data_IF_596628336885
#
_entry.id   IF_596628336885
#
_cell.length_a   1.000
_cell.length_b   1.000
_cell.length_c   1.000
_cell.angle_alpha   90.00
_cell.angle_beta   90.00
_cell.angle_gamma   90.00
#
_symmetry.space_group_name_H-M   'P 1'
#
loop_
_entity.id
_entity.type
_entity.pdbx_description
1 polymer ?
#
# COMPACT_ATOMS: atom_id res chain seq x y z
N UNK A 1 15.77 7.25 -13.44
CA UNK A 1 15.69 7.76 -12.34
C UNK A 1 14.86 8.66 -11.61
N UNK A 2 15.09 9.76 -12.35
CA UNK A 2 14.13 11.17 -11.39
C UNK A 2 12.58 10.56 -10.91
N UNK A 3 11.49 10.22 -11.92
CA UNK A 3 10.40 9.58 -11.19
C UNK A 3 10.40 8.92 -10.18
N UNK A 4 11.49 7.73 -10.03
CA UNK A 4 11.41 6.93 -8.61
C UNK A 4 11.64 7.41 -7.62
N UNK A 5 12.28 8.54 -7.58
CA UNK A 5 13.22 8.95 -6.26
C UNK A 5 12.42 8.93 -4.78
N UNK A 6 11.44 10.26 -5.09
CA UNK A 6 10.36 9.76 -4.01
C UNK A 6 9.68 8.43 -3.35
N UNK A 7 9.63 7.41 -4.33
CA UNK A 7 9.39 6.05 -3.83
C UNK A 7 10.69 5.21 -3.37
N UNK A 8 11.20 5.22 -4.23
CA UNK A 8 12.79 5.07 -3.14
C UNK A 8 13.16 5.46 -1.70
N UNK A 9 13.27 6.79 -1.52
CA UNK A 9 13.31 6.96 -0.64
C UNK A 9 12.06 6.33 0.75
N UNK A 10 10.98 6.85 0.14
CA UNK A 10 10.06 6.00 0.74
C UNK A 10 10.61 4.34 1.47
N UNK A 11 11.12 3.91 0.20
CA UNK A 11 11.37 2.43 0.33
C UNK A 11 12.19 2.44 2.09
N UNK A 12 13.46 2.98 1.04
CA UNK A 12 14.67 3.07 2.14
C UNK A 12 14.84 3.61 3.74
N UNK A 13 13.38 4.33 3.86
CA UNK A 13 13.33 4.91 5.13
C UNK A 13 11.92 3.58 6.00
N UNK A 14 11.26 2.79 5.30
CA UNK A 14 10.05 2.19 5.44
C UNK A 14 10.19 1.50 6.91
N UNK A 15 10.96 0.96 7.11
CA UNK A 15 12.02 0.39 8.32
C UNK A 15 11.98 0.63 8.95
N UNK A 16 12.60 2.20 8.96
CA UNK A 16 12.64 3.16 10.10
C UNK A 16 11.14 3.53 10.87
N UNK A 17 10.31 3.92 9.76
CA UNK A 17 9.18 4.80 10.28
C UNK A 17 8.11 3.66 10.64
N UNK A 18 8.62 2.29 10.64
CA UNK A 18 7.48 1.32 10.92
C UNK A 18 7.39 1.20 12.22
N UNK A 19 9.29 0.89 12.64
CA UNK A 19 9.74 0.21 13.99
C UNK A 19 9.33 2.32 14.67
N UNK A 20 9.96 2.79 14.46
CA UNK A 20 9.51 4.07 15.26
C UNK A 20 8.03 4.56 15.65
N UNK A 21 7.64 4.62 14.71
CA UNK A 21 6.19 5.54 14.36
C UNK A 21 4.82 4.35 14.19
N UNK A 22 5.32 3.11 14.16
CA UNK A 22 4.15 2.35 13.57
C UNK A 22 3.46 2.18 12.34
N UNK A 23 3.95 2.89 11.35
CA UNK A 23 2.95 3.85 10.20
C UNK A 23 4.30 3.36 8.94
N UNK A 24 3.73 3.04 7.81
CA UNK A 24 4.09 3.36 6.65
C UNK A 24 3.12 4.18 5.78
N UNK A 25 3.89 4.88 4.64
CA UNK A 25 2.33 5.01 3.22
C UNK A 25 1.54 4.26 3.17
N UNK A 26 1.62 2.97 3.83
CA UNK A 26 0.25 1.95 2.88
C UNK A 26 0.41 1.27 4.24
N UNK A 27 0.83 1.60 5.50
CA UNK A 27 0.01 1.24 7.03
C UNK A 27 -0.02 2.27 7.94
N UNK A 28 -1.88 1.81 8.41
CA UNK A 28 -2.27 3.20 9.17
C UNK A 28 -1.58 3.28 10.51
N UNK A 29 -0.88 4.41 11.15
CA UNK A 29 -0.56 4.23 12.44
C UNK A 29 -1.61 3.32 13.32
N UNK A 30 -2.59 3.83 13.23
CA UNK A 30 -3.65 3.39 14.36
C UNK A 30 -4.00 1.53 13.47
N UNK A 31 -3.39 1.04 13.05
CA UNK A 31 -3.87 -0.58 12.20
C UNK A 31 -3.48 -1.04 13.69
N UNK A 32 -2.02 -0.98 14.35
CA UNK A 32 -1.28 -2.35 15.01
C UNK A 32 -1.68 -1.57 16.39
N UNK A 33 -2.06 -0.11 16.72
CA UNK A 33 -2.17 0.27 17.73
C UNK A 33 -2.34 -0.04 19.23
N UNK A 34 -3.13 -1.18 19.19
CA UNK A 34 -3.46 -2.13 20.23
C UNK A 34 -2.92 -3.07 20.61
N UNK A 35 -2.33 -3.69 19.53
CA UNK A 35 -1.79 -5.00 19.37
C UNK A 35 -0.62 -5.14 18.15
N UNK A 36 0.52 -5.37 17.98
CA UNK A 36 1.22 -5.96 17.03
C UNK A 36 1.40 -6.86 16.76
N UNK A 37 0.75 -7.59 15.47
CA UNK A 37 0.53 -8.80 14.95
C UNK A 37 1.97 -9.76 14.80
N UNK A 38 1.58 -11.06 15.43
CA UNK A 38 3.02 -11.88 15.75
C UNK A 38 3.74 -12.17 13.71
N UNK A 39 3.08 -11.79 13.04
CA UNK A 39 3.87 -11.69 11.51
C UNK A 39 4.64 -10.67 11.27
N UNK A 40 4.62 -9.50 12.22
CA UNK A 40 5.41 -8.21 12.33
C UNK A 40 6.50 -8.74 13.25
N UNK A 41 6.47 -9.63 14.12
CA UNK A 41 7.42 -9.66 15.06
C UNK A 41 7.90 -10.97 15.15
N UNK A 42 7.85 -11.81 13.90
CA UNK A 42 8.38 -13.74 13.82
C UNK A 42 9.25 -13.33 12.43
N UNK A 43 10.06 -14.76 12.55
CA UNK A 43 10.77 -15.24 11.59
C UNK A 43 9.75 -15.52 10.89
N UNK A 44 9.18 -14.97 9.57
CA UNK A 44 8.02 -14.74 8.89
C UNK A 44 8.71 -16.59 7.80
N UNK A 45 9.46 -16.64 7.16
CA UNK A 45 9.94 -17.71 6.32
C UNK A 45 10.26 -19.16 7.00
N UNK A 46 9.97 -19.10 8.23
CA UNK A 46 9.80 -20.33 9.57
C UNK A 46 8.22 -20.55 9.96
N UNK A 47 7.37 -19.51 10.28
CA UNK A 47 6.13 -19.46 10.70
C UNK A 47 5.49 -19.95 9.43
N UNK A 48 4.26 -20.68 9.91
CA UNK A 48 3.18 -21.38 9.12
C UNK A 48 2.22 -19.61 8.10
N UNK A 49 1.77 -20.38 7.25
CA UNK A 49 0.96 -18.78 6.71
C UNK A 49 -0.33 -18.53 7.77
N UNK A 50 -0.70 -17.75 8.32
CA UNK A 50 -2.03 -17.25 9.04
C UNK A 50 -3.25 -17.25 8.32
N UNK A 51 -4.33 -17.69 8.89
CA UNK A 51 -5.23 -17.68 8.31
C UNK A 51 -6.15 -16.24 8.89
N UNK A 52 -5.85 -15.68 9.60
CA UNK A 52 -6.60 -14.16 10.50
C UNK A 52 -6.55 -13.30 9.25
N UNK A 53 -7.30 -12.17 8.51
CA UNK A 53 -7.12 -11.09 7.77
C UNK A 53 -5.92 -10.46 8.39
N UNK A 54 -5.55 -10.32 9.49
CA UNK A 54 -5.17 -9.16 10.07
C UNK A 54 -3.55 -9.22 9.85
N UNK A 55 -3.47 -10.21 10.53
CA UNK A 55 -1.95 -11.30 10.54
C UNK A 55 -1.43 -11.59 9.09
N UNK A 56 -2.47 -12.00 7.97
CA UNK A 56 -2.24 -12.49 6.72
C UNK A 56 -1.64 -10.82 6.14
N UNK A 57 -2.40 -9.48 7.05
CA UNK A 57 -2.19 -8.10 5.82
C UNK A 57 -0.18 -7.90 6.38
N UNK A 58 -0.59 -8.05 7.92
CA UNK A 58 0.88 -8.05 8.82
C UNK A 58 2.12 -8.87 8.14
N UNK A 59 1.79 -10.02 7.63
CA UNK A 59 3.05 -10.75 6.71
C UNK A 59 3.20 -10.23 5.56
N UNK A 60 2.24 -9.47 4.41
CA UNK A 60 2.35 -8.78 3.57
C UNK A 60 3.49 -7.53 3.93
N UNK A 61 3.00 -7.02 5.10
CA UNK A 61 3.91 -5.61 5.18
C UNK A 61 4.91 -5.73 5.49
N UNK A 62 5.26 -7.27 6.58
CA UNK A 62 6.02 -7.48 6.97
C UNK A 62 7.74 -7.79 5.48
N UNK A 63 6.95 -8.94 5.14
CA UNK A 63 7.70 -8.52 3.91
C UNK A 63 8.37 -8.04 2.79
N UNK A 64 6.88 -6.78 2.65
CA UNK A 64 7.58 -5.89 2.13
C UNK A 64 8.56 -5.00 2.62
N UNK A 65 8.92 -5.03 4.04
CA UNK A 65 9.70 -4.22 4.63
C UNK A 65 10.76 -4.47 4.18
N UNK A 66 10.82 -6.47 4.77
CA UNK A 66 12.49 -7.03 4.57
C UNK A 66 12.70 -7.19 3.31
N UNK A 67 12.02 -6.68 2.05
CA UNK A 67 12.33 -6.95 1.05
C UNK A 67 12.74 -5.49 0.43
N UNK A 68 12.32 -4.61 1.08
CA UNK A 68 12.83 -3.02 0.62
C UNK A 68 13.97 -2.93 1.13
N UNK A 69 14.77 -3.63 2.69
CA UNK A 69 15.50 -3.68 2.95
C UNK A 69 16.75 -4.31 2.35
N UNK A 70 16.47 -5.31 1.99
CA UNK A 70 17.39 -6.26 0.71
C UNK A 70 17.86 -5.73 -0.71
N UNK A 71 17.05 -4.95 -1.30
CA UNK A 71 16.51 -4.85 -2.73
C UNK A 71 17.59 -3.52 -2.66
N UNK A 72 17.36 -2.97 -1.25
CA UNK A 72 18.19 -1.51 -1.64
C UNK A 72 19.63 -1.19 -0.73
N UNK A 73 19.53 -2.56 -0.60
CA UNK A 73 21.22 -2.75 0.13
C UNK A 73 22.10 -2.74 -0.46
N UNK A 74 23.24 -1.97 -0.18
CA UNK A 74 24.74 -2.14 -1.31
C UNK A 74 25.03 -3.33 -1.17
N UNK A 75 24.63 -4.43 -0.48
CA UNK A 75 25.60 -5.96 -0.37
C UNK A 75 24.72 -6.77 -1.39
N UNK A 76 26.04 -7.36 -2.06
CA UNK A 76 25.20 -8.31 -2.89
C UNK A 76 24.58 -9.58 -2.95
N UNK A 77 25.13 -10.02 -1.17
CA UNK A 77 24.10 -11.27 -0.67
C UNK A 77 22.84 -10.99 0.07
N UNK A 78 22.78 -9.52 0.04
CA UNK A 78 21.29 -8.97 0.86
C UNK A 78 20.34 -9.06 -0.92
N UNK A 79 20.89 -8.54 -1.58
CA UNK A 79 20.09 -8.91 -2.68
C UNK A 79 20.04 -9.72 -3.52
N UNK A 80 21.19 -11.40 -3.18
CA UNK A 80 21.04 -12.81 -3.65
C UNK A 80 19.73 -13.11 -2.62
N UNK A 81 19.65 -12.54 -1.40
CA UNK A 81 18.67 -13.16 -0.28
C UNK A 81 17.40 -12.66 -0.76
N UNK A 82 17.16 -11.01 -1.23
CA UNK A 82 15.78 -10.70 -1.90
C UNK A 82 15.59 -12.42 -2.76
N UNK A 83 15.81 -11.87 -4.07
CA UNK A 83 16.20 -12.84 -5.16
C UNK A 83 15.25 -14.24 -4.81
N UNK A 84 15.58 -14.79 -3.04
CA UNK A 84 15.45 -15.94 -2.75
C UNK A 84 14.31 -16.21 -2.02
N UNK A 85 13.92 -14.56 -1.81
CA UNK A 85 12.47 -14.63 -0.80
C UNK A 85 11.53 -13.70 -1.33
N UNK A 86 11.42 -13.46 -2.48
CA UNK A 86 10.70 -13.12 -3.15
C UNK A 86 9.47 -13.72 -4.05
N UNK A 87 9.89 -15.35 -4.22
CA UNK A 87 8.48 -16.29 -4.08
C UNK A 87 7.71 -16.25 -2.78
N UNK A 88 8.10 -15.82 -1.29
CA UNK A 88 7.03 -16.00 -0.27
C UNK A 88 6.06 -14.27 -0.53
N UNK A 89 6.94 -13.58 -0.73
CA UNK A 89 6.11 -12.56 -0.93
C UNK A 89 5.14 -12.39 -2.20
N UNK A 90 5.27 -13.44 -2.98
CA UNK A 90 4.30 -13.53 -3.91
C UNK A 90 3.03 -14.01 -4.04
N UNK A 91 3.55 -15.56 -2.85
CA UNK A 91 2.41 -16.49 -2.58
C UNK A 91 1.75 -16.26 -1.46
N UNK A 92 2.41 -15.17 -0.45
CA UNK A 92 1.64 -14.38 0.57
C UNK A 92 0.83 -13.51 0.10
N UNK A 93 0.71 -12.56 -1.13
CA UNK A 93 0.06 -11.93 -2.02
C UNK A 93 -1.04 -12.86 -2.56
N UNK A 94 -1.04 -13.55 -2.86
CA UNK A 94 -2.05 -14.63 -3.67
C UNK A 94 -2.64 -15.49 -2.77
N UNK A 95 -2.03 -15.95 -1.47
CA UNK A 95 -2.82 -16.16 -0.51
C UNK A 95 -4.22 -15.02 0.13
N UNK A 96 -3.50 -14.20 -0.03
CA UNK A 96 -3.78 -13.13 1.14
C UNK A 96 -5.38 -12.35 -0.23
N UNK A 97 -4.92 -12.45 -1.45
CA UNK A 97 -6.52 -12.31 -2.46
C UNK A 97 -6.94 -13.11 -2.58
N UNK A 98 -6.72 -14.51 -2.27
CA UNK A 98 -7.88 -15.36 -2.51
C UNK A 98 -8.74 -15.80 -1.23
N UNK A 99 -7.80 -15.61 0.19
CA UNK A 99 -8.54 -15.63 0.80
C UNK A 99 -9.13 -14.78 2.39
N UNK A 100 -8.81 -13.28 2.15
CA UNK A 100 -8.76 -12.46 3.01
C UNK A 100 -10.20 -11.22 1.97
N UNK A 101 -11.10 -11.83 3.16
CA UNK A 101 -12.11 -11.00 2.35
C UNK A 101 -12.00 -9.27 3.27
N UNK A 102 -11.98 -8.46 2.25
CA UNK A 102 -11.69 -6.81 2.43
C UNK A 102 -13.31 -6.60 2.40
N UNK A 103 -13.79 -5.86 3.43
CA UNK A 103 -15.42 -5.61 2.90
C UNK A 103 -15.47 -4.06 2.21
N UNK A 104 -16.08 -4.01 1.75
CA UNK A 104 -15.93 -3.01 0.94
C UNK A 104 -16.85 -1.66 1.42
N UNK A 105 -16.08 -0.53 1.95
CA UNK A 105 -16.20 0.40 2.60
C UNK A 105 -17.32 1.66 1.77
N UNK A 106 -16.59 1.33 0.38
CA UNK A 106 -16.79 2.28 -0.64
C UNK A 106 -18.14 1.73 -1.36
N UNK A 107 -18.92 0.42 -0.71
CA UNK A 107 -20.21 0.18 -1.23
C UNK A 107 -21.23 1.14 -0.69
N UNK A 108 -21.14 1.51 0.66
CA UNK A 108 -21.42 2.59 1.10
C UNK A 108 -21.91 3.74 1.50
N UNK A 109 -21.56 4.25 0.18
CA UNK A 109 -21.84 5.23 0.06
C UNK A 109 -21.50 7.05 0.88
N UNK A 110 -22.12 7.50 1.12
CA UNK A 110 -22.15 8.70 2.17
C UNK A 110 -22.80 9.14 3.26
N UNK A 111 -22.31 7.62 4.04
CA UNK A 111 -22.95 8.21 5.81
C UNK A 111 -23.28 9.36 5.74
N UNK A 112 -24.01 9.52 6.62
CA UNK A 112 -24.35 11.27 7.60
C UNK A 112 -23.11 11.06 8.59
N UNK A 113 -22.56 11.53 8.86
CA UNK A 113 -21.47 12.36 10.29
C UNK A 113 -22.30 11.89 11.75
N UNK A 114 -23.19 11.32 11.99
CA UNK A 114 -24.03 10.72 13.18
C UNK A 114 -23.74 9.66 13.30
N UNK A 115 -23.79 8.73 11.92
CA UNK A 115 -23.32 7.35 12.16
C UNK A 115 -21.68 6.79 11.46
N UNK A 116 -21.01 7.97 11.49
CA UNK A 116 -19.66 8.10 11.60
C UNK A 116 -18.96 8.35 12.61
N UNK A 117 -20.08 8.88 13.66
CA UNK A 117 -19.62 9.18 15.42
C UNK A 117 -20.24 8.45 15.66
N UNK A 118 -20.81 7.20 15.95
CA UNK A 118 -21.32 6.60 16.64
C UNK A 118 -20.70 5.19 17.30
N UNK A 119 -19.88 4.82 18.24
CA UNK A 119 -19.35 3.94 18.86
C UNK A 119 -19.87 2.48 18.22
N UNK A 120 -19.25 1.40 18.49
CA UNK A 120 -20.01 0.08 18.08
C UNK A 120 -20.86 -0.34 19.11
N UNK A 121 -21.77 -0.39 19.10
CA UNK A 121 -22.42 -0.67 20.82
C UNK A 121 -22.29 -2.34 20.70
N UNK A 122 -22.29 -2.67 21.88
CA UNK A 122 -22.11 -3.91 22.16
C UNK A 122 -23.06 -5.24 22.09
N UNK A 123 -24.46 -4.53 21.59
CA UNK A 123 -25.56 -5.52 21.54
C UNK A 123 -26.73 -5.22 20.82
N UNK A 124 -26.25 -4.82 19.78
CA UNK A 124 -27.39 -4.79 18.71
C UNK A 124 -26.69 -5.83 17.35
N UNK A 125 -27.52 -7.30 17.85
CA UNK A 125 -28.06 -7.47 16.86
C UNK A 125 -28.31 -7.86 15.40
N UNK A 126 -27.60 -7.76 14.04
CA UNK A 126 -27.69 -7.71 12.72
C UNK A 126 -28.94 -6.95 12.59
N UNK A 127 -29.05 -5.67 11.53
CA UNK A 127 -29.99 -5.57 10.80
C UNK A 127 -29.38 -4.87 9.79
N UNK A 128 -29.36 -4.35 10.10
CA UNK A 128 -28.41 -3.14 8.56
C UNK A 128 -26.91 -2.87 8.64
N UNK A 129 -25.90 -3.86 8.37
CA UNK A 129 -24.40 -3.94 7.53
C UNK A 129 -23.81 -3.08 8.56
N UNK A 130 -23.80 -2.28 9.58
CA UNK A 130 -22.94 -0.93 9.96
C UNK A 130 -22.97 -1.50 11.43
N UNK A 131 -22.56 -2.89 11.91
CA UNK A 131 -22.14 -3.15 13.50
C UNK A 131 -20.86 -3.49 13.55
N UNK A 132 -20.46 -2.94 12.60
CA UNK A 132 -19.13 -2.46 12.40
C UNK A 132 -18.28 -1.10 12.59
N UNK A 133 -17.31 -0.98 13.26
CA UNK A 133 -16.47 -0.08 13.62
C UNK A 133 -16.32 0.57 12.32
N UNK A 134 -16.91 1.68 11.64
CA UNK A 134 -16.97 2.00 9.95
C UNK A 134 -15.44 2.71 9.61
N UNK A 135 -15.16 3.14 10.91
CA UNK A 135 -13.60 3.63 10.54
C UNK A 135 -12.27 2.88 10.40
N UNK A 136 -12.26 2.12 11.73
CA UNK A 136 -11.71 0.75 11.77
C UNK A 136 -11.75 -0.05 11.01
N UNK A 137 -12.52 -0.37 9.98
CA UNK A 137 -12.97 -1.36 9.21
C UNK A 137 -12.13 -0.55 7.56
N UNK A 138 -12.63 0.92 7.99
CA UNK A 138 -11.84 1.55 6.45
C UNK A 138 -10.95 1.65 6.95
N UNK A 139 -9.50 2.09 8.16
CA UNK A 139 -8.45 1.72 8.28
C UNK A 139 -7.77 0.47 7.45
N UNK A 140 -8.35 -0.76 8.08
CA UNK A 140 -7.75 -2.11 7.49
C UNK A 140 -7.83 -2.45 6.31
N UNK A 141 -9.22 -1.57 5.76
CA UNK A 141 -9.67 -1.84 4.11
C UNK A 141 -7.83 -1.48 3.37
N UNK A 142 -7.92 0.32 3.77
CA UNK A 142 -7.31 0.98 2.97
C UNK A 142 -6.32 0.86 3.30
N UNK A 143 -5.80 0.57 4.30
CA UNK A 143 -4.20 0.01 4.81
C UNK A 143 -3.77 -1.45 3.64
N UNK A 144 -4.75 -2.22 3.29
CA UNK A 144 -4.82 -3.69 2.85
C UNK A 144 -4.82 -3.19 1.09
N UNK A 145 -5.76 -2.09 0.81
CA UNK A 145 -5.87 -1.55 -0.80
C UNK A 145 -4.09 -1.24 -1.01
N UNK A 146 -3.99 -0.38 -0.20
CA UNK A 146 -2.45 0.24 -0.42
C UNK A 146 -1.25 -0.59 -0.44
N UNK A 147 -1.20 -1.52 1.12
CA UNK A 147 -0.25 -2.94 0.93
C UNK A 147 -0.32 -3.82 -0.46
N UNK A 148 -1.41 -3.85 -1.07
CA UNK A 148 -1.13 -4.99 -2.04
C UNK A 148 -0.41 -4.13 -3.32
N UNK A 149 -1.08 -3.13 -3.31
CA UNK A 149 -0.86 -2.27 -4.50
C UNK A 149 0.89 -2.23 -4.63
N UNK A 150 1.55 -1.98 -3.33
CA UNK A 150 2.79 -1.71 -2.76
C UNK A 150 3.59 -3.30 -2.82
N UNK A 151 3.12 -4.04 -2.85
CA UNK A 151 3.45 -5.78 -3.30
C UNK A 151 3.77 -5.76 -4.46
N UNK A 152 2.46 -5.55 -5.34
CA UNK A 152 2.54 -5.83 -6.44
C UNK A 152 3.78 -4.52 -7.75
N UNK A 153 3.63 -3.40 -6.62
CA UNK A 153 5.13 -2.86 -7.33
C UNK A 153 6.49 -3.20 -6.83
N UNK A 154 6.62 -3.01 -5.64
CA UNK A 154 8.21 -4.30 -4.99
C UNK A 154 8.14 -5.36 -5.69
N UNK A 155 7.48 -6.44 -6.08
CA UNK A 155 7.47 -7.39 -7.49
C UNK A 155 8.04 -6.44 -8.25
N UNK A 156 7.41 -5.99 -9.33
CA UNK A 156 7.57 -5.31 -10.53
C UNK A 156 9.05 -4.84 -10.59
N UNK A 157 9.52 -4.01 -9.54
CA UNK A 157 11.04 -3.24 -9.42
C UNK A 157 11.90 -4.63 -9.58
N UNK A 158 12.01 -5.36 -8.55
CA UNK A 158 12.63 -6.41 -8.74
C UNK A 158 12.84 -7.44 -9.84
N UNK A 159 11.73 -7.49 -10.43
CA UNK A 159 11.62 -8.36 -11.97
C UNK A 159 12.10 -7.48 -13.02
N UNK A 160 12.04 -6.02 -13.02
CA UNK A 160 13.45 -5.34 -13.67
C UNK A 160 14.75 -5.17 -13.22
N UNK A 161 15.13 -5.40 -11.96
CA UNK A 161 16.43 -5.21 -11.22
C UNK A 161 17.35 -6.31 -11.42
N UNK A 162 16.21 -7.45 -11.73
CA UNK A 162 16.84 -8.87 -11.90
C UNK A 162 16.72 -9.14 -13.39
N UNK A 163 16.18 -8.37 -14.16
CA UNK A 163 16.50 -8.94 -15.93
C UNK A 163 17.30 -8.31 -16.23
N UNK A 164 17.53 -7.06 -15.66
CA UNK A 164 18.82 -6.32 -16.47
C UNK A 164 19.82 -6.40 -15.50
N UNK A 165 20.10 -6.76 -14.80
CA UNK A 165 21.27 -7.20 -13.37
C UNK A 165 22.42 -7.94 -15.14
N UNK A 166 23.54 -7.46 -14.50
CA UNK A 166 24.68 -8.45 -15.09
C UNK A 166 25.18 -9.96 -14.74
N UNK A 167 24.99 -10.77 -15.15
CA UNK A 167 25.31 -11.98 -14.63
C UNK A 167 25.83 -13.12 -16.08
N UNK A 168 26.81 -13.46 -15.89
CA UNK A 168 27.71 -14.45 -17.26
C UNK A 168 27.09 -16.03 -17.19
N UNK A 169 26.61 -16.01 -16.03
CA UNK A 169 25.90 -17.80 -16.30
C UNK A 169 24.92 -17.58 -17.30
N UNK A 170 25.40 -19.01 -18.38
CA UNK A 170 24.51 -19.04 -19.25
C UNK A 170 22.96 -19.42 -19.24
N UNK A 171 22.69 -20.12 -18.19
CA UNK A 171 21.26 -20.86 -17.85
C UNK A 171 20.45 -19.54 -17.11
N UNK A 172 21.41 -18.69 -16.13
CA UNK A 172 20.84 -17.29 -16.15
C UNK A 172 20.38 -16.46 -16.94
N UNK A 173 21.08 -16.17 -17.95
CA UNK A 173 21.10 -15.55 -19.22
C UNK A 173 19.68 -16.21 -19.93
N UNK A 174 19.79 -17.14 -20.27
CA UNK A 174 18.36 -17.74 -20.84
C UNK A 174 17.16 -17.72 -20.06
N UNK A 175 17.29 -17.70 -18.95
CA UNK A 175 15.84 -17.72 -18.18
C UNK A 175 15.61 -16.22 -17.66
N UNK A 176 16.64 -14.97 -18.05
CA UNK A 176 16.43 -13.82 -17.90
C UNK A 176 16.03 -13.38 -19.59
N UNK A 177 16.15 -14.03 -20.65
CA UNK A 177 15.97 -13.57 -21.76
C UNK A 177 14.15 -14.21 -22.55
N UNK A 178 13.89 -15.17 -21.84
CA UNK A 178 13.01 -16.12 -21.17
C UNK A 178 12.00 -15.00 -20.49
N UNK A 179 12.17 -14.60 -19.59
CA UNK A 179 11.38 -13.35 -18.83
C UNK A 179 11.05 -12.23 -19.47
N UNK A 180 12.37 -11.65 -20.19
CA UNK A 180 12.29 -10.39 -20.97
C UNK A 180 11.01 -10.80 -21.87
N UNK A 181 11.15 -11.86 -22.59
CA UNK A 181 10.12 -12.43 -23.86
C UNK A 181 8.36 -11.97 -23.10
N UNK A 182 8.57 -12.37 -22.03
CA UNK A 182 7.26 -12.80 -21.06
C UNK A 182 7.24 -10.96 -20.10
N UNK A 183 8.21 -10.49 -19.95
CA UNK A 183 7.72 -9.18 -19.42
C UNK A 183 6.77 -8.67 -19.95
N UNK A 184 5.53 -8.42 -19.61
CA UNK A 184 4.54 -7.08 -20.45
C UNK A 184 3.83 -6.60 -19.13
N UNK A 185 3.50 -5.30 -18.99
CA UNK A 185 2.48 -4.77 -18.40
C UNK A 185 1.21 -5.38 -18.20
N UNK A 186 1.48 -6.51 -17.29
CA UNK A 186 -0.08 -7.06 -17.11
C UNK A 186 -1.22 -6.57 -16.87
N UNK A 187 -1.63 -5.79 -16.38
CA UNK A 187 -2.42 -4.65 -16.02
C UNK A 187 -2.71 -4.41 -14.29
N UNK A 188 -1.90 -5.07 -13.46
CA UNK A 188 -2.53 -6.02 -12.36
C UNK A 188 -1.85 -4.84 -11.33
N UNK A 189 -1.16 -3.60 -11.82
CA UNK A 189 -0.98 -3.15 -11.18
C UNK A 189 -1.70 -1.44 -11.23
N UNK A 190 -2.90 -1.65 -11.92
CA UNK A 190 -4.28 -1.21 -12.72
C UNK A 190 -5.38 -1.47 -12.40
N UNK A 191 -5.36 -2.59 -12.76
CA UNK A 191 -6.11 -3.95 -12.27
C UNK A 191 -6.59 -3.92 -11.09
N UNK A 192 -8.05 -3.77 -10.62
CA UNK A 192 -8.07 -3.92 -9.66
C UNK A 192 -7.61 -3.70 -7.68
N UNK A 193 -7.10 -2.19 -8.27
CA UNK A 193 -6.72 -1.59 -7.26
C UNK A 193 -7.67 0.01 -7.30
N UNK A 194 -8.35 0.22 -5.90
CA UNK A 194 -8.91 1.74 -5.91
C UNK A 194 -8.43 1.72 -4.43
N UNK A 195 -8.12 2.99 -3.95
CA UNK A 195 -7.92 3.63 -2.77
C UNK A 195 -8.19 4.94 -3.31
N UNK A 196 -8.12 5.86 -1.53
CA UNK A 196 -8.90 7.03 -1.16
C UNK A 196 -7.66 7.89 -1.46
N UNK A 197 -7.39 8.66 -2.24
CA UNK A 197 -6.25 9.84 -2.30
C UNK A 197 -7.46 10.95 -1.62
N UNK A 198 -6.92 10.70 -0.13
CA UNK A 198 -7.29 12.12 0.63
C UNK A 198 -6.52 12.06 2.17
N UNK A 199 -5.31 12.63 2.08
CA UNK A 199 -4.36 13.24 2.84
C UNK A 199 -5.35 13.24 4.42
N UNK A 200 -6.25 13.79 4.55
CA UNK A 200 -7.07 14.09 5.49
C UNK A 200 -7.96 12.90 6.31
N UNK A 201 -8.45 12.12 5.39
CA UNK A 201 -8.52 10.60 5.53
C UNK A 201 -7.51 9.63 6.34
N UNK A 202 -6.37 9.79 5.83
CA UNK A 202 -5.52 9.22 6.24
C UNK A 202 -4.54 9.23 7.29
N UNK A 203 -4.66 10.74 7.87
CA UNK A 203 -4.28 11.33 8.60
C UNK A 203 -5.36 11.77 9.77
N UNK A 204 -6.10 11.24 9.98
CA UNK A 204 -7.26 11.61 10.91
C UNK A 204 -6.85 10.16 11.99
N UNK A 205 -7.04 11.19 13.69
CA UNK A 205 -6.13 10.64 14.37
C UNK A 205 -6.92 10.18 15.85
N UNK A 206 -8.57 10.75 15.62
CA UNK A 206 -9.38 10.53 15.94
C UNK A 206 -11.20 10.04 15.04
N UNK A 207 -12.10 9.33 15.96
CA UNK A 207 -13.63 9.19 15.36
C UNK A 207 -13.96 10.60 14.56
N UNK A 208 -13.83 11.51 15.31
CA UNK A 208 -14.30 12.64 15.07
C UNK A 208 -13.77 13.68 13.88
N UNK A 209 -12.12 13.50 13.74
CA UNK A 209 -11.28 14.18 13.31
C UNK A 209 -11.87 13.09 11.52
N UNK A 210 -12.29 11.60 11.49
CA UNK A 210 -12.30 11.27 10.86
C UNK A 210 -13.73 11.34 9.72
N UNK A 211 -14.62 11.60 11.07
CA UNK A 211 -16.04 11.80 10.50
C UNK A 211 -16.18 13.08 10.11
N UNK A 212 -15.42 14.15 10.40
CA UNK A 212 -15.20 15.61 9.76
C UNK A 212 -14.60 15.65 8.49
N UNK A 213 -13.57 15.13 8.39
CA UNK A 213 -12.79 14.83 7.10
C UNK A 213 -13.62 13.75 6.20
N UNK A 214 -14.67 13.54 6.14
CA UNK A 214 -15.28 12.60 5.31
C UNK A 214 -16.61 13.15 5.43
N UNK A 215 -17.20 13.74 6.23
CA UNK A 215 -18.24 14.83 5.93
C UNK A 215 -17.72 16.52 4.54
N UNK A 216 -16.52 16.37 5.29
CA UNK A 216 -16.35 17.97 4.57
C UNK A 216 -15.49 18.26 3.28
N UNK A 217 -14.40 16.92 3.55
CA UNK A 217 -13.32 17.07 2.55
C UNK A 217 -13.18 16.15 1.37
N UNK A 218 -12.76 16.73 0.51
CA UNK A 218 -12.52 16.19 -1.45
C UNK A 218 -11.88 15.05 -0.65
N UNK A 219 -12.74 13.64 -1.35
CA UNK A 219 -12.31 11.95 -1.26
C UNK A 219 -11.90 11.86 -2.98
N UNK A 220 -11.08 11.93 -3.40
CA UNK A 220 -11.15 11.13 -4.32
C UNK A 220 -10.58 9.64 -4.99
N UNK A 221 -11.24 8.88 -5.47
CA UNK A 221 -11.41 7.17 -5.60
C UNK A 221 -10.63 7.41 -6.61
N UNK A 222 -9.27 6.89 -6.61
CA UNK A 222 -8.47 6.71 -7.86
C UNK A 222 -9.12 5.21 -7.63
N UNK A 223 -8.90 4.70 -9.10
CA UNK A 223 -9.41 3.43 -9.80
C UNK A 223 -8.39 3.50 -11.31
N UNK A 224 -7.75 2.01 -11.17
CA UNK A 224 -6.69 1.68 -12.20
C UNK A 224 -5.66 2.80 -12.61
N UNK A 225 -5.22 3.31 -11.37
CA UNK A 225 -4.47 4.36 -11.70
C UNK A 225 -5.05 5.79 -12.57
N UNK A 226 -5.93 6.20 -12.35
CA UNK A 226 -6.63 7.07 -13.15
C UNK A 226 -6.83 8.21 -11.96
N UNK A 227 -6.02 9.39 -12.39
CA UNK A 227 -5.92 10.53 -12.01
C UNK A 227 -6.47 12.02 -12.78
N UNK A 228 -7.09 11.25 -13.04
CA UNK A 228 -7.99 12.31 -14.45
C UNK A 228 -8.47 13.47 -13.83
N UNK A 229 -9.75 12.96 -13.22
CA UNK A 229 -10.64 13.71 -11.68
C UNK A 229 -9.81 14.54 -10.51
N UNK A 230 -9.20 14.06 -10.24
CA UNK A 230 -7.81 14.64 -9.32
C UNK A 230 -7.02 15.61 -9.49
N UNK A 231 -6.59 14.99 -10.77
CA UNK A 231 -5.63 16.33 -11.37
C UNK A 231 -6.24 17.19 -12.33
N UNK A 232 -7.68 17.54 -12.52
CA UNK A 232 -8.62 18.21 -12.65
C UNK A 232 -9.46 19.64 -11.43
N UNK A 233 -9.26 18.14 -10.13
CA UNK A 233 -10.13 19.19 -9.16
C UNK A 233 -9.82 19.14 -7.82
N UNK A 234 -8.85 18.57 -7.79
CA UNK A 234 -7.91 18.29 -6.48
C UNK A 234 -6.98 19.16 -6.15
N UNK A 235 -6.31 19.62 -4.84
CA UNK A 235 -5.35 20.16 -4.63
C UNK A 235 -4.08 19.28 -3.88
N UNK A 236 -2.78 20.00 -3.83
CA UNK A 236 -1.75 19.05 -3.15
C UNK A 236 -1.77 19.14 -1.98
N UNK A 237 -2.86 19.42 -0.88
CA UNK A 237 -2.87 19.30 0.38
C UNK A 237 -3.85 17.61 0.29
N UNK A 238 -4.68 17.63 -0.72
CA UNK A 238 -5.46 16.23 -0.95
C UNK A 238 -4.28 15.11 -0.74
N UNK A 239 -2.96 15.62 -1.03
CA UNK A 239 -1.57 14.08 -1.31
C UNK A 239 -1.10 13.64 -0.16
N UNK A 240 -1.79 12.49 0.57
CA UNK A 240 -0.77 12.15 1.31
C UNK A 240 0.85 11.32 0.21
N UNK A 241 1.61 10.66 1.27
CA UNK A 241 2.65 10.08 0.97
C UNK A 241 2.87 9.31 0.21
N UNK A 242 1.51 8.42 0.00
CA UNK A 242 1.50 7.22 -0.85
C UNK A 242 1.14 8.05 -2.41
N UNK A 243 -0.05 8.91 -2.04
CA UNK A 243 -0.06 10.10 -3.73
C UNK A 243 0.85 10.23 -4.06
N UNK A 244 2.15 10.88 -2.98
CA UNK A 244 3.06 11.46 -3.93
C UNK A 244 3.75 10.65 -4.22
N UNK A 245 3.89 9.01 -3.70
CA UNK A 245 4.88 8.21 -4.39
C UNK A 245 4.44 7.97 -5.77
N UNK A 246 2.85 7.16 -6.08
CA UNK A 246 2.33 7.01 -7.51
C UNK A 246 1.90 8.19 -8.35
N UNK A 247 1.69 9.64 -7.88
CA UNK A 247 1.49 10.27 -8.77
C UNK A 247 3.04 10.78 -9.45
N UNK A 248 4.24 11.09 -8.57
CA UNK A 248 5.32 11.03 -8.84
C UNK A 248 6.15 10.26 -10.04
N UNK A 249 5.93 9.48 -9.63
CA UNK A 249 6.02 7.49 -10.10
C UNK A 249 5.34 7.79 -11.99
N UNK A 250 4.34 8.07 -11.56
CA UNK A 250 3.37 8.25 -13.21
C UNK A 250 3.45 9.22 -13.90
N UNK A 251 3.73 10.27 -13.68
CA UNK A 251 3.97 11.73 -14.36
C UNK A 251 5.07 12.38 -14.53
N UNK A 252 6.00 11.63 -13.27
CA UNK A 252 7.32 12.27 -13.22
C UNK A 252 6.92 13.19 -12.32
N UNK A 253 8.27 13.38 -10.97
CA UNK A 253 8.56 14.93 -10.21
C UNK A 253 8.29 16.16 -10.56
N UNK A 254 8.93 16.37 -11.62
CA UNK A 254 9.59 17.96 -12.17
C UNK A 254 7.45 17.78 -12.67
N UNK A 255 6.72 17.26 -13.32
CA UNK A 255 4.88 17.55 -13.51
C UNK A 255 4.22 17.43 -12.58
N UNK A 256 4.51 16.70 -11.56
CA UNK A 256 4.04 17.04 -10.18
C UNK A 256 4.14 18.01 -9.63
N UNK A 257 5.51 18.95 -9.32
CA UNK A 257 5.69 19.54 -8.59
C UNK A 257 5.37 20.92 -9.35
N UNK A 258 4.94 20.67 -10.44
CA UNK A 258 4.57 22.23 -11.17
C UNK A 258 3.43 22.68 -11.06
N UNK A 259 2.50 21.09 -11.33
CA UNK A 259 0.90 20.59 -10.96
C UNK A 259 0.32 21.54 -8.98
N UNK A 260 1.53 21.19 -8.55
CA UNK A 260 1.15 21.87 -7.00
C UNK A 260 1.37 23.06 -6.65
N UNK A 261 2.32 23.58 -7.83
CA UNK A 261 2.57 25.25 -7.74
C UNK A 261 1.51 25.75 -8.34
N UNK A 262 1.21 25.37 -9.08
CA UNK A 262 0.02 26.39 -10.33
C UNK A 262 -1.20 26.14 -9.35
N UNK A 263 -1.39 25.16 -7.76
CA UNK A 263 -2.63 24.63 -7.31
C UNK A 263 -2.09 25.51 -6.53
N UNK A 264 -0.95 26.40 -6.02
CA UNK A 264 -1.01 26.50 -4.54
C UNK A 264 0.12 26.04 -3.02
N UNK A 265 0.12 24.77 -3.71
CA UNK A 265 0.89 23.54 -3.00
C UNK A 265 2.28 24.00 -3.14
N UNK A 266 2.97 24.31 -1.62
CA UNK A 266 4.49 24.41 -1.75
C UNK A 266 5.38 23.29 -2.22
#
# INVERSE_FOLDING_TARGET
>A
MARMQVTLDVFQNAHRTMVLDNETPWSHPLLYRNFMPRSMQADLLASEQPTSAIECLARLQALIIYQTIRLFDDDTSARLAAAMTMPALRSSLTYFLQNVYVDDTLAFGNPPISSLLEEPSSSSAADHGLSRDFWQTWIFEESARRTIFLAYLLIRIWEVMYIFSNNNDKAEQEKKQQMRKNHKCDGRLGSSHCWYLSSHLWQARTRYEFALAYAEKNRFLIRDLDFTEFLAFGYPDDVDMFGKMVLSASMGIEAFQNWCSARGGM
#
